data_IF_231729365544
#
_entry.id   IF_231729365544
#
_cell.length_a   1.000
_cell.length_b   1.000
_cell.length_c   1.000
_cell.angle_alpha   90.00
_cell.angle_beta   90.00
_cell.angle_gamma   90.00
#
_symmetry.space_group_name_H-M   'P 1'
#
loop_
_entity.id
_entity.type
_entity.pdbx_description
1 polymer ?
#
# COMPACT_ATOMS: atom_id res chain seq x y z
N UNK A 1 -12.30 10.86 -23.74
CA UNK A 1 -12.05 12.25 -23.13
C UNK A 1 -11.50 11.75 -21.80
N UNK A 2 -10.28 12.52 -21.44
CA UNK A 2 -9.59 12.74 -19.97
C UNK A 2 -10.66 12.55 -19.26
N UNK A 3 -10.66 11.38 -17.99
CA UNK A 3 -11.02 11.34 -16.83
C UNK A 3 -10.93 11.80 -15.68
N UNK A 4 -11.25 12.62 -15.02
CA UNK A 4 -11.50 12.84 -14.14
C UNK A 4 -11.05 12.44 -12.54
N UNK A 5 -10.28 12.29 -12.05
CA UNK A 5 -9.84 11.46 -10.72
C UNK A 5 -9.29 12.05 -8.94
N UNK A 6 -10.15 11.66 -8.44
CA UNK A 6 -9.32 12.14 -7.18
C UNK A 6 -8.89 10.65 -6.50
N UNK A 7 -7.76 11.45 -6.08
CA UNK A 7 -6.51 10.24 -5.16
C UNK A 7 -6.91 10.91 -3.92
N UNK A 8 -7.16 10.03 -2.84
CA UNK A 8 -7.49 10.26 -1.27
C UNK A 8 -6.12 9.63 -0.82
N UNK A 9 -5.04 10.02 -0.01
CA UNK A 9 -3.99 9.82 -0.17
C UNK A 9 -2.98 9.63 -0.50
N UNK A 10 -3.17 11.08 -1.60
CA UNK A 10 -2.13 11.30 -3.13
C UNK A 10 -0.90 11.62 -2.94
N UNK A 11 -0.34 12.08 -1.75
CA UNK A 11 1.05 12.53 -1.32
C UNK A 11 1.51 11.08 -0.77
N UNK A 12 1.21 10.51 -0.38
CA UNK A 12 1.84 9.34 0.18
C UNK A 12 2.18 8.22 -0.99
N UNK A 13 2.94 7.15 -0.35
CA UNK A 13 4.16 6.66 -1.12
C UNK A 13 3.18 5.61 -2.47
N UNK A 14 2.15 4.96 -1.95
CA UNK A 14 1.48 4.36 -3.26
C UNK A 14 0.46 5.65 -4.15
N UNK A 15 -0.16 6.82 -2.90
CA UNK A 15 -0.86 7.99 -4.40
C UNK A 15 -0.14 8.70 -4.57
N UNK A 16 1.20 8.88 -4.51
CA UNK A 16 2.09 9.81 -5.76
C UNK A 16 2.69 8.98 -6.57
N UNK A 17 2.75 7.88 -6.46
CA UNK A 17 2.90 6.90 -8.07
C UNK A 17 1.88 7.19 -8.75
N UNK A 18 0.46 6.68 -7.83
CA UNK A 18 -0.64 6.48 -8.74
C UNK A 18 -0.65 7.88 -9.44
N UNK A 19 -0.82 9.16 -8.52
CA UNK A 19 -0.69 10.54 -9.23
C UNK A 19 -0.37 11.14 -10.60
N UNK A 20 1.06 10.39 -10.41
CA UNK A 20 2.17 10.10 -11.29
C UNK A 20 1.50 9.63 -12.92
N UNK A 21 1.30 8.41 -12.97
CA UNK A 21 0.68 7.40 -13.61
C UNK A 21 -0.29 7.82 -14.46
N UNK A 22 -1.48 8.06 -13.43
CA UNK A 22 -2.43 9.02 -13.92
C UNK A 22 -2.60 10.52 -15.03
N UNK A 23 -1.69 11.25 -14.15
CA UNK A 23 -0.98 12.31 -15.50
C UNK A 23 -0.54 11.85 -16.66
N UNK A 24 0.23 11.12 -16.26
CA UNK A 24 1.08 10.88 -17.62
C UNK A 24 0.44 9.92 -18.49
N UNK A 25 -0.79 9.41 -18.01
CA UNK A 25 -1.81 8.59 -18.81
C UNK A 25 -2.62 9.75 -19.70
N UNK A 26 -2.41 11.28 -19.66
CA UNK A 26 -3.43 12.25 -19.77
C UNK A 26 -5.08 12.70 -19.30
N UNK A 27 -4.45 12.19 -18.03
CA UNK A 27 -6.21 12.10 -16.89
C UNK A 27 -6.13 13.13 -16.55
N UNK A 28 -6.80 14.07 -15.65
CA UNK A 28 -7.16 14.88 -14.97
C UNK A 28 -7.19 14.47 -13.24
N UNK A 29 -5.82 15.05 -12.49
CA UNK A 29 -5.98 14.38 -11.09
C UNK A 29 -6.14 15.19 -10.29
N UNK A 30 -7.05 14.94 -8.80
CA UNK A 30 -7.01 15.33 -7.60
C UNK A 30 -6.21 14.92 -6.63
N UNK A 31 -5.61 15.90 -5.93
CA UNK A 31 -5.05 14.78 -4.75
C UNK A 31 -5.70 14.92 -3.50
N UNK A 32 -6.17 14.79 -2.31
CA UNK A 32 -6.10 15.18 -1.34
C UNK A 32 -5.57 14.16 -0.08
N UNK A 33 -5.26 14.65 0.83
CA UNK A 33 -3.85 14.67 1.79
C UNK A 33 -4.09 15.30 3.08
N UNK A 34 -3.81 14.80 4.13
CA UNK A 34 -3.47 15.43 5.39
C UNK A 34 -1.98 15.82 5.29
N UNK A 35 -1.05 15.63 4.37
CA UNK A 35 0.16 15.59 4.62
C UNK A 35 1.07 15.04 5.58
N UNK A 36 0.30 14.22 6.76
CA UNK A 36 1.02 13.51 7.78
C UNK A 36 2.13 12.71 7.46
N UNK A 37 2.11 11.80 6.29
CA UNK A 37 2.75 11.08 5.51
C UNK A 37 3.44 10.85 4.66
N UNK A 38 2.92 11.90 4.11
CA UNK A 38 3.18 12.67 2.82
C UNK A 38 3.71 14.06 2.44
N UNK A 39 4.29 15.04 1.14
CA UNK A 39 3.83 15.96 1.33
C UNK A 39 3.55 16.33 -0.21
N UNK A 40 2.76 16.70 -0.51
CA UNK A 40 2.31 17.73 -1.62
C UNK A 40 3.99 18.31 -2.65
N UNK A 41 4.77 18.64 -1.63
CA UNK A 41 6.28 18.91 -2.19
C UNK A 41 6.57 17.91 -3.30
N UNK A 42 6.26 16.58 -3.21
CA UNK A 42 6.49 15.77 -3.65
C UNK A 42 5.90 15.06 -5.15
N UNK A 43 4.81 16.73 -5.50
CA UNK A 43 4.47 16.64 -6.59
C UNK A 43 4.29 17.99 -6.87
N UNK A 44 5.31 18.62 -6.81
CA UNK A 44 5.32 20.18 -7.37
C UNK A 44 5.96 20.02 -8.52
N UNK A 45 6.70 19.16 -9.11
CA UNK A 45 7.30 19.08 -10.79
C UNK A 45 6.03 18.86 -11.35
N UNK A 46 5.03 18.36 -11.08
CA UNK A 46 3.45 18.20 -12.11
C UNK A 46 2.92 19.50 -12.52
N UNK A 47 2.97 20.61 -11.15
CA UNK A 47 2.27 21.79 -11.50
C UNK A 47 1.26 21.79 -11.56
N UNK A 48 0.79 22.53 -12.66
CA UNK A 48 -0.97 22.53 -12.64
C UNK A 48 -1.75 21.44 -12.97
N UNK A 49 -0.66 19.98 -13.88
CA UNK A 49 -1.83 19.14 -13.85
C UNK A 49 -2.40 18.33 -12.35
N UNK A 50 -1.96 18.90 -11.56
CA UNK A 50 -2.55 18.16 -10.39
C UNK A 50 -3.27 19.33 -9.34
N UNK A 51 -4.34 18.94 -9.46
CA UNK A 51 -4.99 20.26 -7.85
C UNK A 51 -4.64 19.52 -6.74
N UNK A 52 -3.76 19.78 -5.84
CA UNK A 52 -3.77 19.08 -4.91
C UNK A 52 -4.19 20.16 -3.54
N UNK A 53 -5.29 19.45 -2.33
CA UNK A 53 -6.10 19.66 -1.32
C UNK A 53 -5.58 18.93 -0.18
N UNK A 54 -5.31 20.43 0.79
CA UNK A 54 -4.36 19.65 1.88
C UNK A 54 -5.87 19.39 2.66
N UNK A 55 -6.72 18.39 3.40
CA UNK A 55 -7.15 18.26 4.76
C UNK A 55 -7.47 16.29 4.92
N UNK A 56 -7.87 16.47 6.00
CA UNK A 56 -8.24 15.21 6.49
C UNK A 56 -9.70 14.57 5.65
N UNK A 57 -9.39 13.04 5.47
CA UNK A 57 -10.99 12.50 5.00
C UNK A 57 -11.97 12.47 5.44
N UNK A 58 -11.81 12.70 7.61
CA UNK A 58 -12.54 12.85 8.72
C UNK A 58 -12.82 14.31 8.23
N UNK A 59 -13.04 15.01 7.73
CA UNK A 59 -13.92 16.30 7.14
C UNK A 59 -14.50 16.32 6.07
N UNK A 60 -15.69 16.12 6.43
CA UNK A 60 -16.26 15.68 5.46
C UNK A 60 -16.90 16.56 4.71
N UNK A 61 -16.62 18.33 4.63
CA UNK A 61 -16.82 19.60 3.93
C UNK A 61 -15.96 19.40 3.43
N UNK A 62 -14.50 18.87 3.38
CA UNK A 62 -13.44 18.99 2.18
C UNK A 62 -13.64 17.89 1.54
N UNK A 63 -14.02 16.85 1.82
CA UNK A 63 -14.09 15.52 0.93
C UNK A 63 -15.55 15.68 0.22
N UNK A 64 -16.72 16.25 -0.12
CA UNK A 64 -17.54 16.84 -0.75
C UNK A 64 -17.47 18.14 -1.57
N UNK A 65 -16.09 18.89 -1.26
CA UNK A 65 -15.86 19.56 -1.86
C UNK A 65 -14.54 19.05 -3.25
N UNK A 66 -13.81 18.17 -2.29
CA UNK A 66 -13.01 17.31 -3.31
C UNK A 66 -13.43 16.34 -4.06
N UNK A 67 -15.02 15.55 -3.87
CA UNK A 67 -15.45 14.80 -5.25
C UNK A 67 -16.07 15.66 -6.10
N UNK A 68 -16.36 17.12 -6.35
CA UNK A 68 -16.76 17.96 -7.06
C UNK A 68 -16.25 17.79 -8.40
N UNK A 69 -16.99 16.74 -9.66
CA UNK A 69 -17.10 17.06 -10.65
C UNK A 69 -15.84 15.80 -11.29
N UNK A 70 -15.73 14.89 -10.27
CA UNK A 70 -15.47 13.26 -10.09
C UNK A 70 -15.79 12.32 -11.30
N UNK A 71 -14.35 11.44 -12.07
CA UNK A 71 -15.39 10.23 -12.16
C UNK A 71 -15.21 8.79 -12.03
N UNK A 72 -13.74 9.37 -11.46
CA UNK A 72 -13.41 7.95 -10.05
C UNK A 72 -12.74 8.38 -8.98
N UNK A 73 -13.30 7.89 -8.17
CA UNK A 73 -12.44 8.16 -6.64
C UNK A 73 -11.35 6.68 -5.87
N UNK A 74 -9.65 7.21 -6.20
CA UNK A 74 -9.16 5.57 -5.96
C UNK A 74 -9.10 6.35 -4.55
N UNK A 75 -9.27 5.65 -3.49
CA UNK A 75 -9.65 5.50 -2.15
C UNK A 75 -8.05 4.83 -1.58
N UNK A 76 -6.90 5.61 -1.21
CA UNK A 76 -5.95 5.19 -0.92
C UNK A 76 -5.45 5.63 0.78
N UNK A 77 -6.06 6.79 1.73
CA UNK A 77 -5.73 7.27 2.26
C UNK A 77 -6.07 6.25 3.43
N UNK A 78 -4.82 6.31 4.37
CA UNK A 78 -4.78 5.54 5.52
C UNK A 78 -3.46 5.73 6.11
N UNK A 79 -3.96 5.07 7.46
CA UNK A 79 -2.40 4.82 8.05
C UNK A 79 -1.51 3.77 8.32
N UNK A 80 -0.60 3.73 7.80
CA UNK A 80 -0.08 2.31 7.96
C UNK A 80 1.15 2.30 8.63
N UNK A 81 1.96 1.10 8.74
CA UNK A 81 3.17 1.19 9.79
C UNK A 81 3.18 -0.04 10.97
N UNK A 82 3.85 -1.01 11.36
CA UNK A 82 3.05 -2.09 12.06
C UNK A 82 3.35 -1.51 14.04
N UNK A 83 4.44 -0.42 13.40
CA UNK A 83 4.07 0.48 15.42
C UNK A 83 3.30 0.89 14.81
N UNK A 84 2.82 1.88 14.58
CA UNK A 84 1.46 2.61 14.09
C UNK A 84 -0.19 1.35 14.81
N UNK A 85 0.58 0.44 14.37
CA UNK A 85 -0.69 -0.39 14.91
C UNK A 85 -1.02 -0.77 16.37
N UNK A 86 -0.22 -0.38 17.00
CA UNK A 86 -0.09 -0.94 18.59
C UNK A 86 -0.38 0.84 19.25
N UNK A 87 0.72 1.54 18.68
CA UNK A 87 0.49 2.98 19.00
C UNK A 87 -0.80 3.57 18.89
N UNK A 88 -1.64 3.52 17.92
CA UNK A 88 -2.29 4.72 17.32
C UNK A 88 -4.19 3.90 16.91
N UNK A 89 -4.09 2.52 17.61
CA UNK A 89 -5.40 1.59 17.44
C UNK A 89 -6.76 2.33 17.17
N UNK A 90 -6.86 3.58 17.59
CA UNK A 90 -8.36 4.25 17.92
C UNK A 90 -8.01 5.35 16.20
N UNK A 91 -6.82 5.78 16.13
CA UNK A 91 -6.71 6.46 14.91
C UNK A 91 -6.78 6.08 13.95
N UNK A 92 -6.64 4.79 13.89
CA UNK A 92 -6.92 3.74 12.48
C UNK A 92 -8.06 3.38 12.64
N UNK A 93 -8.63 2.69 13.36
CA UNK A 93 -10.61 3.02 13.15
C UNK A 93 -11.36 3.75 13.09
N UNK A 94 -10.68 4.86 13.38
CA UNK A 94 -11.02 6.59 12.94
C UNK A 94 -11.15 6.86 11.85
N UNK A 95 -10.45 6.77 11.13
CA UNK A 95 -10.01 7.16 9.56
C UNK A 95 -10.74 5.79 8.75
N UNK A 96 -10.48 4.34 8.90
CA UNK A 96 -11.29 3.65 8.61
C UNK A 96 -12.60 3.67 8.74
N UNK A 97 -13.32 4.40 9.54
CA UNK A 97 -14.88 4.31 9.34
C UNK A 97 -15.28 5.63 8.96
N UNK A 98 -14.81 6.37 9.76
CA UNK A 98 -15.40 8.24 9.24
C UNK A 98 -15.19 8.30 7.83
N UNK A 99 -13.59 8.30 7.77
CA UNK A 99 -12.82 8.75 6.75
C UNK A 99 -13.92 7.70 5.16
N UNK A 100 -14.00 6.37 5.62
CA UNK A 100 -14.60 6.20 4.42
C UNK A 100 -16.09 6.76 4.40
N UNK A 101 -16.68 6.11 5.38
CA UNK A 101 -18.29 6.91 4.99
C UNK A 101 -18.32 8.47 4.91
N UNK A 102 -17.22 9.10 5.33
CA UNK A 102 -17.19 10.85 4.45
C UNK A 102 -17.18 10.65 2.73
N UNK A 103 -16.21 9.95 2.40
CA UNK A 103 -15.57 9.40 1.34
C UNK A 103 -17.38 8.65 0.26
N UNK A 104 -18.08 8.00 0.94
CA UNK A 104 -18.83 7.48 -0.01
C UNK A 104 -20.11 8.23 0.08
N UNK A 105 -20.25 9.28 1.12
CA UNK A 105 -21.40 10.21 1.40
C UNK A 105 -21.09 11.15 0.25
N UNK A 106 -20.09 11.43 0.25
CA UNK A 106 -19.30 12.84 -0.26
C UNK A 106 -19.56 12.13 -2.60
N UNK A 107 -19.47 11.04 -2.30
CA UNK A 107 -19.05 10.32 -4.01
C UNK A 107 -20.64 10.41 -4.14
N UNK A 108 -21.76 9.68 -3.12
CA UNK A 108 -23.00 9.73 -3.80
C UNK A 108 -24.00 10.97 -3.73
N UNK A 109 -23.15 11.91 -3.05
CA UNK A 109 -24.50 13.61 -3.28
C UNK A 109 -23.73 13.83 -4.79
N UNK A 110 -22.31 14.20 -4.87
CA UNK A 110 -21.82 14.38 -5.63
C UNK A 110 -21.46 13.72 -7.04
N UNK A 111 -22.56 11.97 -7.16
CA UNK A 111 -22.78 11.09 -8.42
C UNK A 111 -21.91 10.89 -8.99
N UNK A 112 -20.79 10.82 -8.24
CA UNK A 112 -19.64 10.06 -8.43
C UNK A 112 -19.30 8.55 -8.86
N UNK A 113 -19.74 8.15 -9.85
CA UNK A 113 -20.05 6.55 -10.23
C UNK A 113 -18.97 5.86 -10.53
N UNK A 114 -17.98 6.04 -10.14
CA UNK A 114 -16.81 4.80 -10.13
C UNK A 114 -15.81 5.12 -8.19
N UNK A 115 -15.38 4.03 -7.57
CA UNK A 115 -14.68 4.07 -6.54
C UNK A 115 -13.96 2.48 -6.73
N UNK A 116 -12.55 3.37 -6.83
CA UNK A 116 -11.48 1.94 -6.51
C UNK A 116 -11.25 2.13 -4.82
N UNK A 117 -11.39 0.99 -4.54
CA UNK A 117 -10.61 0.86 -2.77
C UNK A 117 -9.08 0.27 -2.74
N UNK A 118 -8.17 0.81 -1.89
CA UNK A 118 -7.06 0.40 -1.51
C UNK A 118 -7.30 -0.40 -0.31
N UNK A 119 -7.64 -2.09 -0.29
CA UNK A 119 -7.47 -2.64 0.90
C UNK A 119 -6.25 -3.18 1.02
N UNK A 120 -6.09 -4.11 1.76
CA UNK A 120 -4.72 -4.51 2.33
C UNK A 120 -4.83 -6.48 2.16
N UNK A 121 -3.51 -7.14 2.20
CA UNK A 121 -3.50 -8.54 3.12
C UNK A 121 -3.46 -8.83 4.71
N UNK A 122 -3.56 -7.69 5.18
CA UNK A 122 -3.71 -7.62 6.58
C UNK A 122 -5.02 -7.98 6.70
N UNK A 123 -5.98 -7.92 5.81
CA UNK A 123 -7.39 -8.63 6.43
C UNK A 123 -7.42 -9.99 6.61
N UNK A 124 -6.13 -10.59 5.74
CA UNK A 124 -6.31 -12.07 5.86
C UNK A 124 -5.79 -12.42 7.82
N UNK A 125 -4.77 -11.30 7.96
CA UNK A 125 -4.00 -11.69 9.14
C UNK A 125 -3.05 -12.80 8.99
N UNK A 126 -3.65 -14.31 9.14
CA UNK A 126 -2.77 -15.72 8.89
C UNK A 126 -3.60 -16.33 8.24
N UNK A 127 -3.30 -16.33 6.74
CA UNK A 127 -3.97 -16.81 5.93
C UNK A 127 -4.10 -18.26 6.03
N UNK A 128 -5.13 -19.16 5.97
CA UNK A 128 -5.25 -20.86 5.92
C UNK A 128 -4.65 -21.39 4.45
N UNK A 129 -4.58 -21.02 3.29
CA UNK A 129 -4.13 -21.06 2.27
C UNK A 129 -3.13 -20.41 1.66
N UNK A 130 -1.75 -20.48 1.23
CA UNK A 130 -0.55 -19.81 0.54
C UNK A 130 -0.29 -20.87 -0.54
N UNK A 131 -0.29 -20.15 -1.42
CA UNK A 131 -0.46 -18.79 -2.03
C UNK A 131 -2.20 -18.48 -1.77
N UNK A 132 -2.10 -17.29 -0.85
CA UNK A 132 -3.36 -17.06 -0.98
C UNK A 132 -4.33 -15.94 -1.82
N UNK A 133 -5.45 -16.39 -2.58
CA UNK A 133 -6.12 -16.01 -3.06
C UNK A 133 -7.66 -15.05 -2.71
N UNK A 134 -8.11 -14.50 -3.61
CA UNK A 134 -9.19 -13.32 -3.34
C UNK A 134 -10.36 -14.15 -2.24
N UNK A 135 -10.21 -15.71 -2.37
CA UNK A 135 -11.92 -16.49 -2.03
C UNK A 135 -11.46 -16.63 -0.46
N UNK A 136 -9.99 -16.41 0.32
CA UNK A 136 -9.77 -16.94 1.39
C UNK A 136 -10.72 -15.92 2.33
N UNK A 137 -11.24 -16.29 3.47
CA UNK A 137 -11.88 -15.73 4.59
C UNK A 137 -11.38 -14.80 5.15
N UNK A 138 -11.60 -13.59 5.61
CA UNK A 138 -11.27 -12.40 6.41
C UNK A 138 -11.39 -12.16 7.58
N UNK A 139 -10.67 -12.08 8.44
CA UNK A 139 -10.47 -12.38 10.48
C UNK A 139 -9.91 -11.28 10.99
N UNK A 140 -10.17 -11.33 12.55
CA UNK A 140 -9.73 -10.79 13.26
C UNK A 140 -9.71 -11.66 14.28
N UNK A 141 -8.10 -12.10 14.31
CA UNK A 141 -8.10 -13.20 15.33
C UNK A 141 -8.02 -13.07 16.87
N UNK A 142 -7.73 -12.22 17.24
CA UNK A 142 -8.29 -11.12 18.91
C UNK A 142 -8.59 -9.78 18.73
N UNK A 143 -9.74 -9.47 19.15
CA UNK A 143 -9.97 -8.07 19.24
C UNK A 143 -9.11 -7.16 20.41
N UNK A 144 -8.60 -7.95 20.78
CA UNK A 144 -7.75 -7.32 22.34
C UNK A 144 -6.67 -6.87 21.89
N UNK A 145 -6.41 -7.52 20.81
CA UNK A 145 -5.08 -7.07 20.58
C UNK A 145 -4.65 -5.81 19.15
N UNK A 146 -4.49 -4.65 19.58
CA UNK A 146 -4.08 -3.35 19.27
C UNK A 146 -3.66 -3.64 17.67
N UNK A 147 -2.89 -4.73 17.33
CA UNK A 147 -2.16 -5.45 16.23
C UNK A 147 -3.26 -5.10 14.93
N UNK A 148 -4.52 -5.88 15.36
CA UNK A 148 -5.01 -6.07 14.22
C UNK A 148 -6.52 -5.10 13.94
N UNK A 149 -6.32 -3.91 14.75
CA UNK A 149 -7.20 -2.79 14.25
C UNK A 149 -6.57 -2.00 12.73
N UNK A 150 -5.69 -2.28 12.14
CA UNK A 150 -5.77 -2.33 10.82
C UNK A 150 -6.17 -2.93 9.91
N UNK A 151 -6.28 -4.63 10.26
CA UNK A 151 -6.75 -5.64 9.54
C UNK A 151 -8.32 -5.01 9.35
N UNK A 152 -8.43 -5.30 11.03
CA UNK A 152 -9.89 -5.16 11.01
C UNK A 152 -10.99 -3.48 10.43
N UNK A 153 -10.00 -2.63 10.25
CA UNK A 153 -10.75 -1.42 9.50
C UNK A 153 -10.82 -1.58 8.00
N UNK A 154 -9.57 -2.27 7.96
CA UNK A 154 -9.34 -2.66 6.05
C UNK A 154 -10.86 -3.55 5.62
N UNK A 155 -11.27 -4.80 6.38
CA UNK A 155 -12.27 -5.66 6.20
C UNK A 155 -13.63 -4.26 6.75
N UNK A 156 -13.79 -3.43 7.45
CA UNK A 156 -14.93 -2.79 7.34
C UNK A 156 -14.96 -1.70 6.23
N UNK A 157 -13.69 -1.06 5.66
CA UNK A 157 -13.82 -0.48 4.74
C UNK A 157 -14.30 -1.63 3.22
N UNK A 158 -13.94 -2.81 3.22
CA UNK A 158 -14.33 -3.49 2.46
C UNK A 158 -15.62 -3.79 2.31
N UNK A 159 -16.29 -3.62 3.35
CA UNK A 159 -17.86 -4.40 3.89
C UNK A 159 -18.57 -3.11 3.13
N UNK A 160 -18.30 -2.33 3.61
CA UNK A 160 -18.70 -0.98 3.18
C UNK A 160 -18.42 -0.34 1.46
N UNK A 161 -17.22 -0.61 1.03
CA UNK A 161 -17.54 -0.47 -0.35
C UNK A 161 -18.60 -1.45 -1.15
N UNK A 162 -18.55 -2.75 -0.61
CA UNK A 162 -18.88 -3.14 -1.33
C UNK A 162 -20.57 -3.08 -1.62
N UNK A 163 -21.02 -3.08 -0.22
CA UNK A 163 -22.28 -2.50 -0.15
C UNK A 163 -23.05 -1.70 -0.32
N UNK A 164 -22.04 -0.28 -0.47
CA UNK A 164 -22.95 0.90 -1.00
C UNK A 164 -22.51 0.73 -2.69
N UNK A 165 -21.73 -0.01 -2.99
CA UNK A 165 -21.35 -0.57 -4.30
C UNK A 165 -22.33 -0.66 -5.00
N UNK A 166 -23.00 -1.88 -4.26
CA UNK A 166 -24.49 -2.37 -4.73
C UNK A 166 -25.46 -1.42 -5.33
N UNK A 167 -25.55 -0.60 -4.53
CA UNK A 167 -26.68 1.07 -4.65
C UNK A 167 -26.63 1.69 -6.12
N UNK A 168 -25.29 2.63 -5.39
CA UNK A 168 -24.74 3.80 -5.46
C UNK A 168 -24.26 3.96 -6.66
N UNK A 169 -23.05 3.06 -7.36
CA UNK A 169 -22.07 3.01 -7.93
C UNK A 169 -22.04 2.26 -9.41
N UNK A 170 -21.86 2.84 -10.10
CA UNK A 170 -21.93 1.76 -11.33
C UNK A 170 -20.66 1.00 -11.40
N UNK A 171 -19.19 1.03 -10.87
CA UNK A 171 -18.04 0.66 -10.51
C UNK A 171 -17.82 0.70 -9.42
N UNK A 172 -17.58 -0.06 -8.63
CA UNK A 172 -16.65 -0.91 -7.50
C UNK A 172 -15.03 -1.48 -7.56
N UNK A 173 -14.15 -1.56 -7.33
CA UNK A 173 -12.88 -2.26 -7.44
C UNK A 173 -12.22 -2.30 -6.60
N UNK A 174 -11.96 -3.21 -5.57
CA UNK A 174 -11.72 -3.34 -4.41
C UNK A 174 -9.62 -4.49 -4.85
N UNK A 175 -8.44 -3.48 -4.58
CA UNK A 175 -7.30 -4.11 -5.08
C UNK A 175 -6.49 -3.98 -3.01
N UNK A 176 -6.09 -5.11 -3.30
CA UNK A 176 -5.25 -5.26 -2.12
C UNK A 176 -4.35 -5.70 -2.47
N UNK A 177 -2.79 -4.75 -2.25
CA UNK A 177 -1.33 -4.53 -2.27
C UNK A 177 -0.64 -5.42 -1.67
N UNK A 178 0.06 -6.21 -1.99
CA UNK A 178 1.36 -7.28 -1.67
C UNK A 178 2.13 -6.46 -1.19
N UNK A 179 3.01 -6.10 0.00
CA UNK A 179 4.45 -6.08 0.17
C UNK A 179 5.23 -4.86 -0.71
N UNK A 180 4.17 -4.01 -1.00
CA UNK A 180 4.44 -3.24 -1.96
C UNK A 180 5.94 -1.46 -1.74
N UNK A 181 7.36 -2.02 -2.24
CA UNK A 181 8.28 -1.59 -2.47
C UNK A 181 8.83 -0.20 -3.39
N UNK A 182 10.14 0.36 -2.84
CA UNK A 182 10.35 1.07 -4.16
C UNK A 182 11.18 2.45 -3.84
N UNK A 183 11.33 3.33 -4.00
CA UNK A 183 11.99 4.70 -3.88
C UNK A 183 11.70 5.38 -3.21
N UNK A 184 11.79 5.69 -2.23
CA UNK A 184 10.82 7.10 -1.27
C UNK A 184 9.76 6.65 -0.69
N UNK A 185 9.61 5.03 -0.04
CA UNK A 185 8.87 4.53 0.95
C UNK A 185 9.26 4.98 2.18
N UNK A 186 8.22 4.90 2.87
CA UNK A 186 8.41 5.38 4.38
C UNK A 186 9.74 4.27 5.17
N UNK A 187 9.74 4.57 6.40
CA UNK A 187 11.07 3.78 6.91
C UNK A 187 10.28 2.99 7.89
N UNK A 188 9.08 2.83 7.62
CA UNK A 188 8.46 1.99 8.91
C UNK A 188 8.10 0.78 7.87
N UNK A 189 8.98 0.37 6.95
CA UNK A 189 8.40 -0.88 6.17
C UNK A 189 10.04 -1.88 6.19
N UNK A 190 10.14 -3.14 6.35
CA UNK A 190 10.82 -3.85 6.58
C UNK A 190 12.62 -3.83 5.36
N UNK A 191 12.01 -3.45 3.95
CA UNK A 191 13.07 -2.72 3.55
C UNK A 191 13.91 -1.40 3.66
N UNK A 192 13.48 -0.71 3.88
CA UNK A 192 14.16 1.01 4.90
C UNK A 192 14.80 0.26 5.69
N UNK A 193 13.85 -0.18 6.84
CA UNK A 193 14.74 -0.68 7.90
C UNK A 193 15.60 -1.46 8.03
N UNK A 194 15.80 -2.18 7.23
CA UNK A 194 17.10 -3.27 6.55
C UNK A 194 17.64 -2.82 6.17
N UNK A 195 17.69 -1.73 5.47
CA UNK A 195 19.05 -0.60 4.72
C UNK A 195 19.07 0.20 5.43
N UNK A 196 18.51 0.72 6.55
CA UNK A 196 18.89 1.65 7.56
C UNK A 196 20.00 1.40 8.32
N UNK A 197 19.57 0.24 8.95
CA UNK A 197 20.31 -0.87 9.85
C UNK A 197 21.28 -1.41 9.29
N UNK A 198 21.67 -2.02 8.02
CA UNK A 198 23.36 -2.61 7.70
C UNK A 198 23.76 -1.78 7.11
N UNK A 199 23.62 -0.10 6.77
CA UNK A 199 24.70 1.25 6.01
C UNK A 199 25.30 1.33 6.80
N UNK A 200 24.84 1.60 8.67
CA UNK A 200 25.79 2.30 9.17
C UNK A 200 27.08 0.63 9.65
N UNK A 201 26.65 -0.13 9.80
CA UNK A 201 27.79 -1.50 9.84
C UNK A 201 28.26 -1.67 9.01
N UNK A 202 28.33 -1.36 8.11
CA UNK A 202 29.28 -1.22 6.82
C UNK A 202 30.66 -0.75 6.86
N UNK A 203 31.54 -1.65 7.58
CA UNK A 203 32.77 -1.95 8.39
C UNK A 203 34.26 -2.10 7.26
N UNK A 204 35.20 -2.38 8.12
CA UNK A 204 36.07 -3.55 7.46
C UNK A 204 35.69 -4.89 7.49
N UNK A 205 35.41 -5.20 8.62
CA UNK A 205 34.80 -6.46 8.20
C UNK A 205 34.02 -7.04 6.95
N UNK A 206 33.90 -8.20 6.50
CA UNK A 206 33.34 -8.57 5.59
C UNK A 206 31.97 -8.97 5.89
N UNK A 207 31.89 -9.70 7.03
CA UNK A 207 30.25 -10.32 7.28
C UNK A 207 29.51 -9.22 8.31
N UNK A 208 28.33 -8.73 8.32
CA UNK A 208 27.82 -7.69 9.23
C UNK A 208 26.65 -8.54 9.82
N UNK A 209 26.94 -8.40 10.89
CA UNK A 209 25.92 -9.05 12.17
C UNK A 209 24.86 -8.23 12.08
N UNK A 210 23.61 -8.48 11.37
CA UNK A 210 22.41 -7.74 11.97
C UNK A 210 21.19 -8.36 13.10
N UNK A 211 20.75 -7.54 14.07
CA UNK A 211 19.87 -8.55 14.86
C UNK A 211 18.59 -7.97 14.19
N UNK A 212 18.00 -9.07 14.16
CA UNK A 212 16.01 -9.47 13.54
C UNK A 212 15.06 -9.25 14.40
N UNK A 213 14.08 -9.04 14.04
CA UNK A 213 13.10 -9.62 14.95
C UNK A 213 12.63 -11.26 14.20
N UNK A 214 12.04 -11.76 14.92
CA UNK A 214 12.38 -13.62 14.49
C UNK A 214 13.45 -13.58 14.30
N UNK A 215 13.38 -14.77 13.37
CA UNK A 215 14.99 -15.99 13.20
C UNK A 215 15.41 -15.81 11.53
N UNK A 216 14.24 -14.76 11.50
CA UNK A 216 14.76 -14.43 9.44
C UNK A 216 13.67 -15.69 8.84
N UNK A 217 13.19 -16.38 9.27
CA UNK A 217 12.51 -17.84 8.80
C UNK A 217 11.20 -17.13 7.67
N UNK A 218 10.80 -15.99 8.08
CA UNK A 218 9.05 -15.07 7.72
C UNK A 218 9.47 -14.81 6.39
N UNK A 219 8.53 -15.56 5.47
CA UNK A 219 8.61 -15.03 4.18
C UNK A 219 7.60 -13.57 3.46
N UNK A 220 7.83 -13.19 2.57
CA UNK A 220 7.07 -12.16 2.00
C UNK A 220 7.29 -12.47 0.79
N UNK A 221 6.51 -11.98 -0.49
CA UNK A 221 6.67 -11.22 -1.76
C UNK A 221 6.25 -10.46 -1.79
N UNK A 222 7.66 -9.53 -2.65
CA UNK A 222 7.57 -8.22 -2.38
C UNK A 222 7.46 -7.52 -3.83
N UNK A 223 6.31 -6.87 -3.99
CA UNK A 223 5.77 -6.34 -5.32
C UNK A 223 6.96 -4.38 -5.39
N UNK A 224 7.37 -4.36 -6.37
CA UNK A 224 8.09 -3.13 -6.96
C UNK A 224 6.88 -2.05 -7.22
N UNK A 225 7.03 -1.13 -6.57
CA UNK A 225 6.29 0.80 -6.59
C UNK A 225 5.25 0.36 -8.49
N UNK A 226 6.31 -0.20 -9.73
CA UNK A 226 5.88 0.15 -10.53
C UNK A 226 5.05 -0.67 -11.54
N UNK A 227 5.58 -1.53 -10.77
CA UNK A 227 4.27 -3.20 -11.21
C UNK A 227 2.96 -3.06 -10.10
N UNK A 228 3.39 -2.59 -9.41
CA UNK A 228 1.96 -2.29 -8.12
C UNK A 228 0.99 -1.15 -8.54
N UNK A 229 1.76 -0.57 -9.30
CA UNK A 229 0.75 0.87 -9.95
C UNK A 229 0.06 0.41 -11.33
N UNK A 230 0.69 -0.11 -12.25
CA UNK A 230 0.37 -1.36 -13.56
C UNK A 230 -0.68 -1.64 -12.63
N UNK A 231 -0.78 -2.57 -12.04
CA UNK A 231 -1.97 -3.48 -11.41
C UNK A 231 -3.05 -2.59 -11.17
N UNK A 232 -3.07 -1.80 -10.33
CA UNK A 232 -4.30 -0.25 -10.08
C UNK A 232 -4.71 -0.42 -10.78
N UNK A 233 -4.02 0.03 -11.85
CA UNK A 233 -4.64 1.05 -13.41
C UNK A 233 -4.83 -0.37 -14.04
N UNK A 234 -4.81 -1.59 -13.84
CA UNK A 234 -5.36 -2.70 -14.91
C UNK A 234 -7.08 -2.88 -13.86
N UNK A 235 -6.65 -3.23 -12.58
CA UNK A 235 -7.85 -3.19 -11.77
C UNK A 235 -8.85 -1.94 -11.96
N UNK A 236 -8.48 -0.82 -11.88
CA UNK A 236 -9.37 0.02 -12.76
C UNK A 236 -10.10 0.33 -13.68
N UNK A 237 -9.34 -0.09 -14.64
CA UNK A 237 -9.86 -0.07 -16.09
C UNK A 237 -10.56 -1.09 -16.41
N UNK A 238 -9.90 -2.56 -16.16
CA UNK A 238 -10.59 -3.71 -16.55
C UNK A 238 -11.25 -4.32 -15.52
N UNK A 239 -10.91 -4.64 -13.91
CA UNK A 239 -11.62 -4.90 -12.93
C UNK A 239 -13.25 -5.35 -13.03
N UNK A 240 -14.03 -6.00 -12.89
CA UNK A 240 -15.36 -6.37 -12.60
C UNK A 240 -15.93 -5.51 -11.44
N UNK A 241 -17.30 -4.38 -11.41
CA UNK A 241 -17.91 -4.10 -10.55
C UNK A 241 -18.12 -5.52 -9.30
N UNK A 242 -17.70 -4.45 -8.02
CA UNK A 242 -17.32 -5.03 -7.06
C UNK A 242 -16.43 -6.65 -6.81
N UNK A 243 -15.76 -6.53 -8.12
CA UNK A 243 -14.31 -7.46 -8.00
C UNK A 243 -13.26 -7.18 -6.90
N UNK A 244 -12.47 -7.68 -6.73
CA UNK A 244 -11.81 -8.00 -5.47
C UNK A 244 -10.01 -8.29 -6.00
N UNK A 245 -8.98 -8.07 -6.10
CA UNK A 245 -7.78 -8.45 -7.11
C UNK A 245 -6.47 -8.02 -6.33
N UNK A 246 -6.08 -9.17 -6.17
CA UNK A 246 -4.60 -9.55 -5.53
C UNK A 246 -3.42 -8.46 -6.57
N UNK A 247 -2.65 -7.53 -5.87
CA UNK A 247 -1.51 -6.94 -7.05
C UNK A 247 -0.14 -7.13 -5.89
N UNK A 248 0.68 -8.32 -6.56
CA UNK A 248 1.90 -8.05 -5.76
C UNK A 248 2.47 -9.61 -6.72
N UNK A 249 3.61 -10.12 -6.16
CA UNK A 249 4.61 -10.93 -6.95
C UNK A 249 4.21 -12.29 -5.89
N UNK A 250 4.59 -13.30 -6.97
CA UNK A 250 4.58 -14.92 -5.91
C UNK A 250 5.62 -15.63 -5.59
N UNK A 251 6.50 -14.43 -6.11
CA UNK A 251 8.45 -14.70 -5.52
C UNK A 251 8.59 -14.57 -4.48
N UNK A 252 8.51 -16.19 -3.64
CA UNK A 252 8.75 -15.96 -2.06
C UNK A 252 10.18 -15.74 -1.78
N UNK A 253 10.47 -14.65 -0.55
CA UNK A 253 11.79 -14.53 -0.16
C UNK A 253 11.67 -14.80 1.69
N UNK A 254 12.70 -15.53 1.61
CA UNK A 254 12.91 -15.20 3.37
C UNK A 254 13.04 -13.51 3.97
N UNK A 255 12.90 -13.06 5.50
CA UNK A 255 13.77 -11.85 5.98
C UNK A 255 15.49 -12.01 5.65
N UNK A 256 15.54 -13.21 6.01
CA UNK A 256 17.29 -13.92 5.71
C UNK A 256 17.70 -13.62 4.45
N UNK A 257 17.16 -13.71 3.43
CA UNK A 257 17.72 -14.00 2.26
C UNK A 257 17.76 -12.61 2.05
N UNK A 258 16.22 -11.52 2.03
CA UNK A 258 16.10 -10.25 2.15
C UNK A 258 17.26 -9.23 2.42
N UNK A 259 17.75 -9.72 3.54
CA UNK A 259 18.69 -8.85 4.44
C UNK A 259 20.31 -9.38 4.02
N UNK A 260 20.44 -10.86 2.89
CA UNK A 260 21.74 -10.63 2.57
C UNK A 260 21.42 -10.55 1.16
N UNK A 261 20.88 -9.85 0.22
CA UNK A 261 20.27 -9.28 -1.01
C UNK A 261 20.59 -7.82 -0.74
N UNK A 262 20.14 -7.22 -0.07
CA UNK A 262 20.52 -5.88 -0.13
C UNK A 262 22.00 -5.77 0.75
N UNK A 263 22.57 -6.78 1.55
CA UNK A 263 24.16 -6.87 2.14
C UNK A 263 24.96 -6.82 0.88
N UNK A 264 24.65 -7.73 0.24
CA UNK A 264 25.45 -7.61 -1.47
C UNK A 264 25.44 -6.82 -2.02
N UNK A 265 24.47 -5.66 -2.06
CA UNK A 265 24.01 -4.44 -2.98
C UNK A 265 25.46 -3.45 -2.37
N UNK A 266 25.76 -3.38 -1.05
CA UNK A 266 26.74 -2.67 -0.64
C UNK A 266 28.17 -3.41 -0.56
N UNK A 267 28.35 -4.81 -1.53
CA UNK A 267 29.30 -5.49 -1.29
C UNK A 267 29.90 -6.60 -0.02
N UNK A 268 28.76 -6.52 0.91
CA UNK A 268 28.87 -7.24 2.09
C UNK A 268 28.02 -8.81 2.16
N UNK A 269 28.54 -9.53 2.86
CA UNK A 269 27.59 -10.94 3.70
C UNK A 269 26.56 -10.17 4.87
N UNK A 270 25.26 -10.95 5.15
CA UNK A 270 24.79 -10.26 6.11
C UNK A 270 24.64 -11.76 7.03
N UNK A 271 24.97 -12.19 8.25
CA UNK A 271 24.02 -12.81 9.21
C UNK A 271 23.16 -11.89 10.27
N UNK A 272 22.17 -12.89 9.79
CA UNK A 272 20.82 -12.12 10.58
C UNK A 272 21.24 -12.80 12.25
N UNK A 273 21.27 -12.31 13.10
CA UNK A 273 21.01 -12.43 14.92
C UNK A 273 19.59 -12.58 15.25
N UNK A 274 18.80 -13.48 15.44
CA UNK A 274 17.86 -14.20 16.35
C UNK A 274 17.35 -13.25 17.22
N UNK A 275 15.80 -12.32 17.09
CA UNK A 275 15.29 -11.91 18.22
C UNK A 275 14.40 -12.19 18.55
N UNK A 276 13.16 -11.91 19.61
CA UNK A 276 11.98 -11.98 19.47
C UNK A 276 11.06 -11.46 18.68
N UNK A 277 9.67 -12.49 18.29
CA UNK A 277 8.74 -11.77 17.32
C UNK A 277 7.61 -11.04 18.23
N UNK A 278 7.13 -9.88 17.63
CA UNK A 278 6.03 -9.62 17.92
C UNK A 278 4.64 -10.44 18.09
N UNK A 279 3.74 -10.21 18.85
CA UNK A 279 2.69 -10.91 19.30
C UNK A 279 1.72 -10.53 17.92
N UNK A 280 0.91 -11.57 17.21
CA UNK A 280 0.38 -11.21 16.09
C UNK A 280 0.91 -11.56 14.84
N UNK A 281 2.79 -11.46 14.83
CA UNK A 281 3.62 -11.26 13.42
C UNK A 281 2.69 -12.50 12.90
N UNK A 282 2.86 -12.24 11.27
CA UNK A 282 2.18 -13.30 10.57
C UNK A 282 3.43 -13.93 10.04
N UNK A 283 4.08 -15.52 10.01
CA UNK A 283 5.36 -16.17 9.68
C UNK A 283 5.37 -15.74 8.21
N UNK A 284 3.92 -16.19 7.51
CA UNK A 284 4.20 -16.34 5.96
C UNK A 284 2.90 -15.55 4.88
N UNK A 285 3.47 -14.92 3.58
CA UNK A 285 2.70 -14.14 3.46
C UNK A 285 2.83 -14.20 1.59
N UNK A 286 1.98 -14.65 1.03
CA UNK A 286 2.28 -14.60 -0.48
C UNK A 286 1.00 -14.71 -0.97
N UNK A 287 0.71 -13.59 -2.08
CA UNK A 287 -0.46 -13.51 -2.95
C UNK A 287 -0.94 -14.90 -3.92
N UNK A 288 -2.05 -15.58 -4.58
CA UNK A 288 -1.90 -15.49 -5.56
C UNK A 288 -2.30 -14.37 -6.27
N UNK A 289 -1.55 -14.27 -7.66
CA UNK A 289 -2.57 -12.69 -8.41
C UNK A 289 -2.98 -13.64 -10.08
N UNK A 290 -3.42 -15.10 -9.57
CA UNK A 290 -3.77 -15.45 -10.87
C UNK A 290 -5.22 -14.67 -11.48
N UNK A 291 -5.95 -13.92 -10.84
CA UNK A 291 -6.99 -13.32 -11.59
C UNK A 291 -7.11 -12.39 -11.51
N UNK A 292 -5.50 -11.12 -11.02
CA UNK A 292 -5.31 -9.80 -11.84
C UNK A 292 -4.10 -10.84 -13.52
N UNK A 293 -3.92 -11.72 -12.90
CA UNK A 293 -2.96 -11.90 -14.49
C UNK A 293 -4.47 -12.01 -15.85
N UNK A 294 -5.54 -12.63 -15.35
CA UNK A 294 -6.51 -13.32 -16.50
C UNK A 294 -7.11 -11.75 -17.54
N UNK A 295 -6.81 -10.12 -16.46
CA UNK A 295 -6.91 -9.10 -16.91
C UNK A 295 -5.84 -8.82 -17.31
N UNK A 296 -4.27 -9.41 -17.95
CA UNK A 296 -2.83 -8.79 -18.51
C UNK A 296 -2.04 -8.37 -17.07
N UNK A 297 -2.18 -8.79 -16.32
CA UNK A 297 -1.07 -7.79 -15.41
C UNK A 297 0.33 -9.20 -15.33
N UNK A 298 1.18 -8.69 -15.49
CA UNK A 298 2.59 -9.30 -14.88
C UNK A 298 3.26 -8.17 -14.22
N UNK A 299 4.31 -8.73 -13.31
CA UNK A 299 4.91 -7.77 -12.57
C UNK A 299 6.42 -7.99 -13.67
N UNK A 300 6.98 -7.24 -13.68
CA UNK A 300 8.12 -7.46 -14.72
C UNK A 300 9.57 -6.83 -14.13
N UNK A 301 9.57 -6.74 -12.91
CA UNK A 301 10.65 -5.97 -11.78
C UNK A 301 10.71 -7.54 -10.80
N UNK A 302 11.81 -8.02 -11.17
CA UNK A 302 12.75 -8.99 -10.29
C UNK A 302 12.93 -7.93 -9.41
N UNK A 303 13.20 -8.37 -7.74
CA UNK A 303 13.30 -7.89 -6.52
C UNK A 303 14.94 -7.68 -6.01
N UNK A 304 15.88 -8.36 -6.85
CA UNK A 304 17.26 -7.81 -7.15
C UNK A 304 17.35 -6.12 -7.78
N UNK A 305 16.84 -6.24 -8.90
CA UNK A 305 17.00 -4.97 -9.57
C UNK A 305 15.94 -4.29 -9.17
N UNK A 306 14.47 -3.84 -8.14
CA UNK A 306 13.87 -2.84 -7.58
C UNK A 306 14.91 -2.87 -6.27
N UNK A 307 15.73 -3.73 -5.50
CA UNK A 307 16.18 -3.54 -4.87
C UNK A 307 17.16 -2.26 -5.02
N UNK A 308 17.90 -2.58 -5.87
CA UNK A 308 18.81 -1.87 -6.27
C UNK A 308 18.96 -0.62 -6.78
N UNK A 309 17.54 -0.18 -7.57
CA UNK A 309 16.97 1.06 -7.18
C UNK A 309 16.43 1.54 -6.21
N UNK A 310 16.16 1.13 -5.90
CA UNK A 310 15.19 1.52 -4.25
C UNK A 310 16.44 2.10 -3.49
N UNK A 311 17.01 1.56 -3.79
CA UNK A 311 18.67 1.64 -2.78
C UNK A 311 19.16 3.14 -3.26
N UNK A 312 20.07 2.75 -3.99
CA UNK A 312 20.45 4.45 -5.20
C UNK A 312 20.06 5.35 -5.45
N UNK A 313 18.06 5.53 -5.38
CA UNK A 313 17.35 6.68 -5.45
C UNK A 313 17.27 7.05 -3.61
N UNK A 314 17.02 6.20 -2.84
CA UNK A 314 17.24 6.36 -1.25
C UNK A 314 18.52 7.28 -0.65
N UNK A 315 19.94 7.24 -1.30
CA UNK A 315 20.96 7.94 -1.50
C UNK A 315 21.05 9.09 -1.24
N UNK A 316 20.04 9.69 -2.41
CA UNK A 316 20.58 10.81 -3.03
C UNK A 316 19.47 12.25 -2.48
N UNK A 317 18.92 11.55 -1.13
CA UNK A 317 18.43 12.77 -0.29
C UNK A 317 19.16 12.76 0.91
N UNK A 318 19.38 14.06 1.06
CA UNK A 318 20.01 14.30 2.37
C UNK A 318 18.44 14.72 3.23
N UNK A 319 18.24 14.44 4.71
CA UNK A 319 17.46 14.44 5.23
C UNK A 319 17.70 15.76 5.97
#
# INVERSE_FOLDING_TARGET
MPKRYLVTGGTGFLGRSLVRALVARGDEVRSLDDDSRGSKALLSDLGRQVDCITADIRDLAAVKEATKDIDCVCHLAYINGTQTFYEKPVQILDIATKGMLNVLEACIENKVPELALASSPEAYQTASIIPTDETVGLSVPDPLNARFSYGGGKIICELLAINYGREYFDKVTIFRPHSVYGPKMGNAHVIPQLVSRIKPLISSDPVVKLPIQGDGSETRSFCYIDDCIEGILITMDQGAHLGIYHIGNEEEVTIAQLAQKIGAIFGKSVRVIPGPLQPGSTHRRCPSIKKLRTLGYEPKTSLDRGLRITIEQSVEVPV
#
